data_IF_039179132152
#
_entry.id   IF_039179132152
#
_cell.length_a   1.000
_cell.length_b   1.000
_cell.length_c   1.000
_cell.angle_alpha   90.00
_cell.angle_beta   90.00
_cell.angle_gamma   90.00
#
_symmetry.space_group_name_H-M   'P 1'
#
loop_
_entity.id
_entity.type
_entity.pdbx_description
1 polymer ?
#
# COMPACT_ATOMS: atom_id res chain seq x y z
N UNK A 1 3.60 -8.05 -8.53
CA UNK A 1 3.01 -7.45 -9.22
C UNK A 1 4.04 -6.51 -9.94
N UNK A 2 4.53 -6.32 -11.44
CA UNK A 2 5.48 -5.78 -11.93
C UNK A 2 4.55 -4.94 -13.51
N UNK A 3 4.92 -3.33 -13.48
CA UNK A 3 4.82 -2.63 -14.48
C UNK A 3 6.41 -2.96 -15.39
N UNK A 4 6.55 -2.33 -16.79
CA UNK A 4 8.05 -1.73 -17.18
C UNK A 4 7.46 -0.80 -18.50
N UNK A 5 8.51 -0.23 -18.77
CA UNK A 5 8.41 1.34 -20.31
C UNK A 5 9.53 1.26 -20.64
N UNK A 6 9.94 0.86 -21.70
CA UNK A 6 10.80 1.16 -22.52
C UNK A 6 11.19 2.82 -23.34
N UNK A 7 10.20 3.90 -23.27
CA UNK A 7 10.15 4.50 -23.85
C UNK A 7 8.74 5.72 -23.27
N UNK A 8 9.05 6.65 -23.06
CA UNK A 8 7.84 7.88 -21.82
C UNK A 8 7.83 7.61 -20.68
N UNK A 9 6.65 8.05 -20.03
CA UNK A 9 6.33 7.91 -19.10
C UNK A 9 6.06 6.55 -18.48
N UNK A 10 6.31 6.05 -17.30
CA UNK A 10 5.29 4.90 -16.98
C UNK A 10 4.36 5.67 -15.52
N UNK A 11 3.26 6.10 -15.54
CA UNK A 11 2.34 6.55 -14.99
C UNK A 11 1.88 5.44 -14.28
N UNK A 12 2.11 5.36 -12.74
CA UNK A 12 1.76 4.55 -12.23
C UNK A 12 0.35 4.99 -11.18
N UNK A 13 -0.85 4.32 -11.13
CA UNK A 13 -1.80 4.58 -10.13
C UNK A 13 -2.60 3.75 -10.01
N UNK A 14 -2.17 2.95 -8.49
CA UNK A 14 -2.24 1.38 -8.20
C UNK A 14 -3.18 1.68 -6.97
N UNK A 15 -4.42 1.04 -6.93
CA UNK A 15 -5.33 1.05 -5.93
C UNK A 15 -5.23 -0.21 -5.29
N UNK A 16 -4.59 -0.59 -4.48
CA UNK A 16 -4.98 -2.29 -3.59
C UNK A 16 -6.31 -1.70 -2.68
N UNK A 17 -7.20 -2.54 -2.76
CA UNK A 17 -8.25 -2.90 -2.46
C UNK A 17 -7.89 -3.95 -1.40
N UNK A 18 -8.48 -4.02 -0.01
CA UNK A 18 -8.84 -5.01 0.66
C UNK A 18 -9.86 -5.77 0.16
N UNK A 19 -9.36 -7.57 0.27
CA UNK A 19 -10.19 -8.89 -0.34
C UNK A 19 -9.84 -9.89 1.14
N UNK A 20 -11.00 -10.20 1.51
CA UNK A 20 -12.79 -9.74 1.78
C UNK A 20 -12.57 -8.30 2.19
N UNK A 21 -13.37 -7.58 1.34
CA UNK A 21 -13.78 -6.46 1.75
C UNK A 21 -14.61 -6.39 3.48
N UNK A 22 -14.28 -5.32 4.11
CA UNK A 22 -14.78 -5.07 5.16
C UNK A 22 -16.57 -5.61 5.13
N UNK A 23 -16.91 -6.32 6.30
CA UNK A 23 -18.21 -7.19 6.49
C UNK A 23 -18.89 -6.34 8.13
N UNK A 24 -17.79 -6.09 8.83
CA UNK A 24 -18.07 -5.84 10.10
C UNK A 24 -17.45 -4.32 10.25
N UNK A 25 -17.77 -3.56 11.73
CA UNK A 25 -17.09 -2.57 12.00
C UNK A 25 -15.79 -2.60 13.05
N UNK A 26 -14.99 -1.88 12.62
CA UNK A 26 -13.89 -1.93 13.37
C UNK A 26 -13.53 -0.81 13.94
N UNK A 27 -12.69 -0.58 15.37
CA UNK A 27 -12.72 0.27 16.40
C UNK A 27 -10.67 0.02 16.32
N UNK A 28 -10.57 1.20 16.10
CA UNK A 28 -8.88 1.03 16.15
C UNK A 28 -8.24 1.86 17.32
N UNK A 29 -7.26 1.61 18.16
CA UNK A 29 -6.93 1.94 19.59
C UNK A 29 -6.63 3.40 18.94
N UNK A 30 -7.13 4.64 19.82
CA UNK A 30 -7.11 6.01 19.59
C UNK A 30 -5.58 6.49 20.56
N UNK A 31 -5.06 7.05 19.53
CA UNK A 31 -3.38 7.41 19.91
C UNK A 31 -2.74 6.23 19.72
N UNK A 32 -3.08 5.40 19.11
CA UNK A 32 -1.97 4.18 18.34
C UNK A 32 -1.61 4.19 16.82
N UNK A 33 -0.57 3.56 16.33
CA UNK A 33 -0.67 3.91 14.50
C UNK A 33 -0.40 2.56 13.83
N UNK A 34 -1.14 2.95 12.79
CA UNK A 34 -1.00 1.89 11.88
C UNK A 34 -0.03 1.60 11.40
N UNK A 35 0.44 0.59 11.35
CA UNK A 35 1.87 0.24 10.41
C UNK A 35 1.65 -0.28 9.18
N UNK A 36 2.42 0.26 8.18
CA UNK A 36 2.54 0.19 7.15
C UNK A 36 3.68 0.13 6.54
N UNK A 37 3.80 -1.26 5.53
CA UNK A 37 5.17 -1.82 5.04
C UNK A 37 4.90 -2.03 3.67
N UNK A 38 5.72 -1.27 2.86
CA UNK A 38 5.71 -1.68 1.29
C UNK A 38 7.02 -2.36 1.20
N UNK A 39 7.02 -3.59 -0.08
CA UNK A 39 7.73 -3.69 -0.34
C UNK A 39 7.67 -3.55 -1.98
N UNK A 40 8.99 -2.44 -2.76
CA UNK A 40 8.35 -1.90 -4.02
C UNK A 40 9.66 -2.05 -4.73
N UNK A 41 9.85 -2.44 -6.01
CA UNK A 41 11.35 -2.68 -7.41
C UNK A 41 10.67 -1.31 -8.06
N UNK A 42 11.87 -0.76 -8.04
CA UNK A 42 11.85 0.63 -8.90
C UNK A 42 13.05 0.31 -9.82
N UNK A 43 12.99 1.22 -10.96
CA UNK A 43 14.22 0.67 -12.15
C UNK A 43 14.09 2.28 -13.02
N UNK A 44 15.03 3.29 -13.11
CA UNK A 44 14.14 4.23 -13.63
C UNK A 44 14.83 5.79 -13.40
N UNK A 45 14.10 6.73 -14.01
CA UNK A 45 14.36 8.45 -13.06
C UNK A 45 12.68 8.70 -12.49
N UNK A 46 12.79 9.09 -11.36
CA UNK A 46 11.64 9.58 -10.62
C UNK A 46 11.44 10.57 -9.63
N UNK A 47 12.95 11.28 -9.39
CA UNK A 47 13.10 12.56 -8.38
C UNK A 47 12.79 13.96 -9.82
N UNK A 48 12.41 14.89 -9.43
CA UNK A 48 12.14 16.14 -10.25
C UNK A 48 14.01 16.76 -10.07
N UNK A 49 13.99 17.19 -11.22
CA UNK A 49 15.71 17.44 -11.35
C UNK A 49 16.66 17.02 -11.42
N UNK A 50 16.49 15.19 -11.46
CA UNK A 50 17.73 14.50 -11.87
C UNK A 50 17.52 14.73 -13.71
N UNK A 51 18.90 14.32 -13.97
CA UNK A 51 18.51 14.03 -15.04
C UNK A 51 17.82 14.16 -16.32
N UNK A 52 16.64 13.15 -17.10
CA UNK A 52 15.89 13.90 -17.98
C UNK A 52 14.57 13.84 -17.25
N UNK A 53 14.09 14.08 -15.83
CA UNK A 53 13.15 14.44 -15.01
C UNK A 53 13.03 15.79 -15.09
N UNK A 54 12.16 16.46 -15.96
CA UNK A 54 12.38 18.01 -16.35
C UNK A 54 10.57 18.26 -15.79
N UNK A 55 10.57 17.71 -14.82
CA UNK A 55 9.01 18.43 -13.61
C UNK A 55 8.15 17.27 -14.07
N UNK A 56 8.17 16.38 -14.85
CA UNK A 56 7.45 15.34 -15.13
C UNK A 56 7.38 13.70 -15.08
N UNK A 57 8.64 13.53 -13.55
CA UNK A 57 8.37 12.53 -13.04
C UNK A 57 7.77 13.18 -11.56
N UNK A 58 7.22 12.02 -10.89
CA UNK A 58 6.66 12.29 -9.76
C UNK A 58 7.15 11.19 -8.81
N UNK A 59 7.47 11.52 -7.30
CA UNK A 59 8.23 10.91 -6.41
C UNK A 59 6.85 9.63 -6.16
N UNK A 60 7.24 8.78 -5.42
CA UNK A 60 5.73 7.51 -4.43
C UNK A 60 5.15 8.16 -3.89
N UNK A 61 4.28 8.62 -3.52
CA UNK A 61 3.05 9.02 -2.97
C UNK A 61 2.44 7.60 -2.53
N UNK A 62 1.96 7.45 -1.59
CA UNK A 62 0.67 6.47 -0.85
C UNK A 62 0.22 6.78 -0.11
N UNK A 63 -1.12 6.38 -0.30
CA UNK A 63 -2.37 7.38 0.44
C UNK A 63 -2.93 5.84 0.55
N UNK A 64 -3.25 6.26 2.31
CA UNK A 64 -4.52 5.56 2.68
C UNK A 64 -6.36 6.21 2.73
N UNK A 65 -6.62 5.28 2.00
CA UNK A 65 -8.29 5.42 1.60
C UNK A 65 -9.06 4.85 2.93
N UNK A 66 -10.30 5.27 3.17
CA UNK A 66 -11.56 5.05 3.96
C UNK A 66 -12.50 5.15 3.23
N UNK A 67 -13.15 4.45 2.69
CA UNK A 67 -14.50 3.89 1.94
C UNK A 67 -14.40 4.70 0.28
N UNK A 68 -13.18 5.33 -0.35
CA UNK A 68 -12.65 5.72 -1.09
C UNK A 68 -12.32 7.27 -1.13
N UNK A 69 -12.16 7.61 0.41
CA UNK A 69 -11.73 9.41 0.77
C UNK A 69 -9.95 8.96 1.52
N UNK A 70 -9.42 9.80 1.14
CA UNK A 70 -8.32 9.81 1.39
C UNK A 70 -8.25 10.45 3.15
N UNK A 71 -7.58 9.41 3.74
CA UNK A 71 -7.65 10.29 5.12
C UNK A 71 -6.11 10.24 5.66
N UNK A 72 -5.08 9.63 5.06
CA UNK A 72 -3.56 9.99 5.20
C UNK A 72 -2.62 9.67 3.90
N UNK A 73 -1.89 10.57 3.63
CA UNK A 73 -0.97 10.60 2.26
C UNK A 73 0.05 10.84 2.92
N UNK A 74 1.65 9.82 2.20
CA UNK A 74 2.64 10.46 2.13
C UNK A 74 3.40 10.39 1.42
N UNK A 75 4.29 11.14 1.03
CA UNK A 75 5.80 11.15 0.10
C UNK A 75 6.84 10.41 0.46
N UNK A 76 7.18 9.71 -0.85
CA UNK A 76 8.70 9.18 -0.15
C UNK A 76 9.54 9.57 -1.57
N UNK A 77 10.43 10.75 -1.03
CA UNK A 77 11.77 11.14 -1.87
C UNK A 77 12.66 10.24 -1.76
N UNK A 78 13.30 9.37 -0.71
CA UNK A 78 14.07 8.98 -0.26
C UNK A 78 14.45 7.57 -0.87
N UNK A 79 14.65 7.07 -2.03
CA UNK A 79 13.98 5.84 -2.77
C UNK A 79 15.14 5.20 -3.54
N UNK A 80 16.13 4.41 -3.96
CA UNK A 80 17.45 3.87 -4.47
C UNK A 80 16.60 3.15 -5.66
N UNK A 81 17.57 3.07 -6.63
CA UNK A 81 16.92 1.76 -7.74
C UNK A 81 17.02 0.27 -7.07
N UNK A 82 16.61 -0.61 -7.77
CA UNK A 82 16.08 -1.63 -7.03
C UNK A 82 15.04 -2.24 -5.96
N UNK A 83 15.50 -2.71 -4.98
CA UNK A 83 14.38 -3.15 -3.96
C UNK A 83 14.34 -2.15 -3.01
N UNK A 84 13.07 -1.53 -2.69
CA UNK A 84 13.11 -0.49 -1.63
C UNK A 84 12.00 -1.27 -0.86
N UNK A 85 12.27 -1.42 0.72
CA UNK A 85 11.67 -1.81 1.63
C UNK A 85 10.86 -0.16 2.82
N UNK A 86 9.99 0.68 2.72
CA UNK A 86 9.19 1.79 2.90
C UNK A 86 8.53 1.21 4.19
N UNK A 87 8.51 1.74 5.24
CA UNK A 87 7.84 1.80 6.59
C UNK A 87 7.44 2.62 6.46
N UNK A 88 5.32 3.14 6.91
CA UNK A 88 4.82 4.59 7.20
C UNK A 88 4.19 4.37 8.55
N UNK A 89 4.18 4.81 9.70
CA UNK A 89 3.06 4.46 10.68
C UNK A 89 2.08 5.74 10.49
N UNK A 90 1.06 5.23 10.80
CA UNK A 90 0.10 6.35 10.68
C UNK A 90 -0.52 6.65 11.67
N UNK A 91 -1.01 7.62 12.21
CA UNK A 91 -1.32 8.09 13.46
C UNK A 91 -2.93 8.00 13.58
N UNK A 92 -3.19 7.36 14.41
CA UNK A 92 -4.80 7.31 14.55
C UNK A 92 -5.38 7.97 15.32
N UNK A 93 -6.12 8.84 14.81
CA UNK A 93 -6.76 10.47 15.40
C UNK A 93 -8.00 10.67 14.90
N UNK A 94 -9.53 10.76 15.69
CA UNK A 94 -10.46 11.34 15.20
C UNK A 94 -11.45 10.37 14.19
N UNK A 95 -11.24 10.92 12.64
CA UNK A 95 -12.19 10.13 11.61
C UNK A 95 -11.37 8.34 11.31
N UNK A 96 -9.99 8.15 12.02
CA UNK A 96 -9.38 7.03 11.67
C UNK A 96 -9.71 5.81 12.64
N UNK A 97 -10.25 6.47 13.65
CA UNK A 97 -10.72 5.41 15.03
C UNK A 97 -11.26 4.63 14.38
N UNK A 98 -13.14 4.96 13.84
CA UNK A 98 -14.20 3.89 13.98
C UNK A 98 -14.27 4.19 12.44
N UNK A 99 -14.74 2.71 11.90
CA UNK A 99 -14.49 1.93 10.22
C UNK A 99 -15.70 0.95 10.29
N UNK A 100 -16.85 1.80 9.63
CA UNK A 100 -17.99 1.09 9.29
C UNK A 100 -17.70 0.07 7.77
N UNK A 101 -18.08 -1.42 8.56
CA UNK A 101 -17.83 -2.50 7.87
C UNK A 101 -18.31 -1.92 6.35
N UNK A 102 -19.82 -1.99 6.32
CA UNK A 102 -20.54 -1.38 5.26
C UNK A 102 -19.90 -0.63 3.87
N UNK A 103 -19.69 0.37 4.28
CA UNK A 103 -19.30 1.70 3.52
C UNK A 103 -17.63 2.28 3.44
N UNK A 104 -17.03 1.62 4.60
CA UNK A 104 -15.66 1.91 4.92
C UNK A 104 -14.37 1.03 4.38
N UNK A 105 -14.47 0.91 3.48
CA UNK A 105 -13.51 0.09 2.87
C UNK A 105 -12.27 0.75 2.48
N UNK A 106 -11.06 0.11 3.21
CA UNK A 106 -10.12 0.43 3.25
C UNK A 106 -9.03 0.22 1.97
N UNK A 107 -8.70 0.81 1.67
CA UNK A 107 -7.59 0.57 0.18
C UNK A 107 -6.75 1.31 0.57
N UNK A 108 -5.46 1.28 0.18
CA UNK A 108 -4.10 1.85 -0.08
C UNK A 108 -4.05 2.48 -1.87
N UNK A 109 -3.67 3.80 -1.99
CA UNK A 109 -3.01 3.93 -3.87
C UNK A 109 -1.92 4.45 -3.57
N UNK A 110 -1.31 4.00 -4.43
CA UNK A 110 0.01 3.93 -4.71
C UNK A 110 0.42 4.79 -6.47
N UNK A 111 0.99 6.16 -6.23
CA UNK A 111 0.93 6.86 -7.22
C UNK A 111 2.54 7.25 -7.51
N UNK A 112 3.09 7.46 -8.60
CA UNK A 112 4.27 7.27 -8.96
C UNK A 112 4.52 7.70 -10.41
N UNK A 113 5.82 8.52 -11.06
CA UNK A 113 6.03 8.63 -12.68
C UNK A 113 7.64 8.38 -12.75
N UNK A 114 7.59 7.50 -13.50
CA UNK A 114 9.09 7.02 -13.91
C UNK A 114 9.52 7.35 -15.44
N UNK A 115 10.62 7.50 -15.41
CA UNK A 115 10.78 7.40 -16.99
C UNK A 115 12.38 6.67 -16.96
N UNK A 116 12.25 6.12 -18.22
CA UNK A 116 13.44 5.40 -18.50
C UNK A 116 14.65 6.25 -18.76
N UNK A 117 15.87 5.22 -18.44
CA UNK A 117 17.07 6.64 -18.62
C UNK A 117 17.38 5.88 -20.09
N UNK A 118 17.25 6.95 -21.20
CA UNK A 118 18.13 6.73 -22.77
C UNK A 118 19.87 7.08 -22.55
N UNK A 119 20.31 5.64 -22.66
CA UNK A 119 21.71 5.80 -22.36
C UNK A 119 22.34 6.54 -23.74
N UNK A 120 24.32 7.26 -23.22
CA UNK A 120 24.47 7.76 -24.07
C UNK A 120 25.27 6.86 -24.69
N UNK A 121 26.24 7.17 -25.59
CA UNK A 121 27.32 6.53 -26.58
C UNK A 121 28.28 5.64 -25.63
N UNK A 122 28.11 6.40 -24.49
CA UNK A 122 28.53 4.83 -23.41
C UNK A 122 27.45 4.18 -22.00
N UNK A 123 26.59 4.51 -22.29
CA UNK A 123 25.61 4.38 -21.39
C UNK A 123 24.68 3.51 -21.64
N UNK A 124 24.72 2.37 -20.30
CA UNK A 124 23.28 1.24 -20.69
C UNK A 124 21.62 1.99 -20.77
N UNK A 125 20.61 1.61 -21.46
CA UNK A 125 19.88 1.97 -21.68
C UNK A 125 19.22 1.65 -20.01
N UNK A 126 17.86 1.75 -19.52
CA UNK A 126 17.52 1.30 -18.41
C UNK A 126 15.50 1.70 -18.74
N UNK A 127 14.78 0.79 -18.60
CA UNK A 127 13.13 0.59 -18.61
C UNK A 127 13.46 1.21 -17.52
N UNK A 128 12.12 1.87 -17.09
CA UNK A 128 11.12 2.34 -16.19
C UNK A 128 10.42 1.26 -15.73
N UNK A 129 10.86 0.62 -14.33
CA UNK A 129 10.18 0.17 -13.64
C UNK A 129 9.18 0.33 -12.23
N UNK A 130 8.09 -0.35 -11.93
CA UNK A 130 7.67 -0.19 -10.77
C UNK A 130 7.38 -1.65 -10.58
N UNK A 131 7.69 -2.25 -9.45
CA UNK A 131 6.96 -3.71 -8.71
C UNK A 131 6.55 -3.57 -7.69
N UNK A 132 5.34 -4.60 -7.60
CA UNK A 132 4.84 -3.97 -5.71
C UNK A 132 4.92 -5.57 -5.32
N UNK A 133 5.62 -6.14 -4.45
CA UNK A 133 5.51 -7.49 -3.27
C UNK A 133 4.31 -7.25 -3.04
N UNK A 134 3.54 -8.82 -2.62
CA UNK A 134 2.86 -8.53 -1.92
C UNK A 134 2.26 -10.21 -1.76
N UNK A 135 2.50 -10.49 -0.35
CA UNK A 135 2.30 -12.15 -0.29
C UNK A 135 0.86 -12.98 -1.42
N UNK A 136 1.07 -13.92 -2.09
CA UNK A 136 0.16 -14.72 -2.75
C UNK A 136 -0.42 -15.51 -1.38
N UNK A 137 -1.72 -15.65 -1.55
CA UNK A 137 -2.98 -16.42 -0.25
C UNK A 137 -2.46 -17.79 -0.60
N UNK A 138 -1.75 -18.53 -0.62
CA UNK A 138 -1.63 -19.59 -0.71
C UNK A 138 -1.82 -20.41 0.55
N UNK A 139 -2.46 -21.26 1.04
CA UNK A 139 -2.59 -21.71 1.98
C UNK A 139 -1.75 -23.48 1.98
N UNK A 140 -0.38 -23.58 1.40
CA UNK A 140 0.50 -24.04 1.24
C UNK A 140 1.53 -24.30 2.66
N UNK A 141 1.27 -23.61 3.45
CA UNK A 141 2.30 -23.38 4.64
C UNK A 141 3.85 -22.90 4.34
N UNK A 142 3.90 -22.42 3.37
CA UNK A 142 5.13 -21.80 2.95
C UNK A 142 5.38 -20.39 3.75
N UNK A 143 5.73 -21.07 5.30
CA UNK A 143 6.01 -19.59 6.08
C UNK A 143 7.18 -18.42 5.07
N UNK A 144 6.07 -17.47 4.91
CA UNK A 144 6.69 -16.39 4.45
C UNK A 144 7.72 -15.79 5.67
N UNK A 145 8.61 -14.99 5.80
CA UNK A 145 9.65 -14.03 6.68
C UNK A 145 8.48 -12.86 6.66
N UNK A 146 8.40 -12.20 7.72
CA UNK A 146 7.48 -10.87 8.03
C UNK A 146 8.65 -9.88 6.91
N UNK A 147 9.62 -10.08 6.65
CA UNK A 147 9.99 -9.13 6.15
C UNK A 147 10.35 -9.11 4.59
N UNK A 148 9.44 -10.01 4.08
CA UNK A 148 9.59 -10.35 2.31
C UNK A 148 8.17 -10.09 1.52
N UNK A 149 7.43 -9.37 2.01
CA UNK A 149 5.83 -8.82 1.49
C UNK A 149 5.62 -7.17 2.44
N UNK A 150 4.43 -6.69 1.32
CA UNK A 150 3.67 -5.55 1.53
C UNK A 150 2.52 -6.20 2.52
N UNK A 151 2.60 -5.02 3.89
CA UNK A 151 1.72 -5.96 5.37
C UNK A 151 1.02 -4.50 5.67
N UNK A 152 -0.43 -4.26 5.87
CA UNK A 152 -0.20 -3.70 6.93
C UNK A 152 -1.27 -4.31 8.23
N UNK A 153 -1.29 -3.57 9.86
CA UNK A 153 -0.90 -3.62 10.47
C UNK A 153 -2.12 -2.94 11.78
N UNK A 154 -3.37 -3.09 11.87
CA UNK A 154 -4.18 -2.00 12.65
C UNK A 154 -4.37 -2.41 14.06
N UNK A 155 -4.02 -1.59 14.88
CA UNK A 155 -4.26 -1.83 16.48
C UNK A 155 -5.72 -1.82 16.66
N UNK A 156 -6.14 -3.19 16.89
CA UNK A 156 -8.04 -2.89 16.99
C UNK A 156 -8.53 -2.64 18.37
N UNK A 157 -9.08 -2.10 19.14
CA UNK A 157 -9.85 -1.84 20.33
C UNK A 157 -10.71 -3.16 20.21
N UNK A 158 -10.66 -4.24 20.42
CA UNK A 158 -11.20 -5.47 20.77
C UNK A 158 -12.06 -5.47 21.49
N UNK A 159 -12.45 -4.72 22.59
CA UNK A 159 -13.13 -4.73 23.58
C UNK A 159 -14.83 -3.58 23.07
N UNK A 160 -14.07 -2.11 22.47
CA UNK A 160 -15.37 -1.41 21.86
C UNK A 160 -15.66 -2.13 20.20
N UNK A 161 -14.58 -3.02 19.51
CA UNK A 161 -14.99 -3.40 18.28
C UNK A 161 -16.28 -4.37 18.76
N UNK A 162 -15.88 -5.68 19.37
CA UNK A 162 -17.29 -6.74 20.32
C UNK A 162 -18.35 -5.79 20.40
N UNK A 163 -18.08 -4.45 21.62
CA UNK A 163 -19.62 -4.22 21.99
C UNK A 163 -20.27 -3.22 21.07
N UNK A 164 -19.52 -2.81 20.31
CA UNK A 164 -19.55 -1.45 19.07
C UNK A 164 -20.32 -1.96 18.07
N UNK A 165 -21.06 -3.44 17.67
CA UNK A 165 -21.58 -3.67 16.57
C UNK A 165 -20.59 -4.48 15.76
N UNK A 166 -19.08 -4.57 15.52
CA UNK A 166 -18.64 -5.47 14.92
C UNK A 166 -18.10 -7.19 15.70
N UNK A 167 -18.99 -7.44 15.27
CA UNK A 167 -18.77 -9.10 15.50
C UNK A 167 -17.05 -9.66 14.97
N UNK A 168 -16.70 -9.94 16.30
CA UNK A 168 -15.28 -10.48 15.85
C UNK A 168 -15.58 -12.36 15.52
N UNK A 169 -16.33 -12.59 15.76
CA UNK A 169 -16.50 -14.09 14.70
C UNK A 169 -15.58 -14.98 15.91
N UNK A 170 -14.62 -15.89 14.99
CA UNK A 170 -13.57 -16.79 15.75
C UNK A 170 -12.93 -16.19 16.51
N UNK A 171 -12.60 -14.85 16.41
CA UNK A 171 -11.76 -14.52 16.79
C UNK A 171 -12.17 -13.84 18.47
N UNK A 172 -13.43 -14.37 19.24
CA UNK A 172 -13.88 -13.83 20.42
C UNK A 172 -14.19 -15.75 20.94
N UNK A 173 -13.57 -16.55 21.43
CA UNK A 173 -13.42 -17.84 22.21
C UNK A 173 -13.53 -17.33 23.40
N UNK A 174 -15.14 -17.12 23.92
CA UNK A 174 -15.40 -16.57 25.82
C UNK A 174 -14.27 -17.61 26.04
N UNK A 175 -13.27 -17.46 27.19
CA UNK A 175 -12.58 -18.07 28.16
C UNK A 175 -11.45 -18.28 28.05
N UNK A 176 -10.46 -17.48 28.60
CA UNK A 176 -8.84 -17.49 28.75
C UNK A 176 -8.02 -18.43 27.85
N UNK A 177 -7.77 -16.65 26.93
CA UNK A 177 -6.53 -17.34 25.90
C UNK A 177 -6.20 -15.52 25.29
N UNK A 178 -4.74 -15.68 25.52
CA UNK A 178 -3.73 -14.22 24.98
C UNK A 178 -4.46 -13.95 23.45
N UNK A 179 -5.13 -12.76 23.03
CA UNK A 179 -5.57 -12.64 21.96
C UNK A 179 -4.01 -11.82 21.20
N UNK A 180 -3.57 -12.61 20.70
CA UNK A 180 -2.16 -12.32 19.76
C UNK A 180 -2.52 -11.87 18.26
N UNK A 181 -3.54 -10.47 18.60
CA UNK A 181 -4.24 -9.94 17.03
C UNK A 181 -3.07 -9.76 15.93
N UNK A 182 -3.02 -10.98 15.39
CA UNK A 182 -1.75 -11.24 13.78
C UNK A 182 -3.17 -11.38 12.90
N UNK A 183 -3.46 -10.38 12.73
CA UNK A 183 -4.81 -10.63 11.54
C UNK A 183 -3.93 -9.68 10.39
N UNK A 184 -3.27 -10.79 9.13
CA UNK A 184 -2.69 -10.21 8.21
C UNK A 184 -3.80 -10.30 7.34
N UNK A 185 -4.16 -8.65 6.59
CA UNK A 185 -5.21 -8.55 5.98
C UNK A 185 -4.38 -8.98 4.22
N UNK A 186 -5.12 -9.23 3.20
CA UNK A 186 -4.77 -9.67 2.12
C UNK A 186 -5.12 -8.38 1.11
N UNK A 187 -4.43 -8.18 0.46
CA UNK A 187 -4.73 -6.63 -0.74
C UNK A 187 -5.02 -7.13 -2.08
N UNK A 188 -5.80 -6.60 -2.95
CA UNK A 188 -5.85 -7.08 -4.28
C UNK A 188 -5.63 -5.61 -5.12
N UNK A 189 -4.81 -5.65 -5.70
CA UNK A 189 -4.44 -4.74 -6.86
C UNK A 189 -5.49 -4.28 -8.34
N UNK A 190 -5.52 -3.06 -7.84
CA UNK A 190 -6.34 -2.75 -9.55
C UNK A 190 -5.75 -1.69 -10.49
N UNK A 191 -5.41 -1.94 -11.59
CA UNK A 191 -4.81 -0.98 -12.21
C UNK A 191 -5.65 -0.23 -12.98
N UNK A 192 -5.72 1.29 -12.81
CA UNK A 192 -6.40 2.13 -13.61
C UNK A 192 -5.30 2.73 -14.59
N UNK A 193 -5.66 1.83 -16.03
CA UNK A 193 -4.91 3.09 -17.14
C UNK A 193 -5.41 4.31 -17.50
N UNK A 194 -4.38 5.45 -16.78
CA UNK A 194 -4.55 6.86 -16.76
C UNK A 194 -4.59 7.08 -18.30
N UNK A 195 -6.10 7.06 -19.23
CA UNK A 195 -5.88 7.58 -20.66
C UNK A 195 -4.36 8.64 -20.40
N UNK A 196 -3.79 8.31 -21.64
CA UNK A 196 -3.08 9.21 -22.04
C UNK A 196 -4.07 10.37 -23.05
N UNK A 197 -4.23 10.97 -22.75
CA UNK A 197 -4.98 12.12 -24.72
C UNK A 197 -4.09 12.67 -25.31
N UNK A 198 -3.53 11.96 -26.31
CA UNK A 198 -2.79 11.86 -27.14
C UNK A 198 -3.18 13.53 -28.09
N UNK A 199 -2.36 14.30 -28.12
CA UNK A 199 -2.54 15.11 -29.55
C UNK A 199 -1.34 15.14 -29.78
#
# INVERSE_FOLDING_TARGET
>A
MKQRKSSGILDIDLTCNMDPVLDRNLVLIETDRIEARFKIELDGQWTNGQDDCNNDCENLQISLLKGGNTVATKEFDDLDQGINVINWDIAILGDLVYWNGSSDNIAIQLTMKIKPVEGGFFGDDKDAAFGLYYSPTDNDGTGFSDDDYTRLSFPLDVECTASCGGGLGDFATPGFTWIIAIGGLVMVAIIIPKSIDDE
#
